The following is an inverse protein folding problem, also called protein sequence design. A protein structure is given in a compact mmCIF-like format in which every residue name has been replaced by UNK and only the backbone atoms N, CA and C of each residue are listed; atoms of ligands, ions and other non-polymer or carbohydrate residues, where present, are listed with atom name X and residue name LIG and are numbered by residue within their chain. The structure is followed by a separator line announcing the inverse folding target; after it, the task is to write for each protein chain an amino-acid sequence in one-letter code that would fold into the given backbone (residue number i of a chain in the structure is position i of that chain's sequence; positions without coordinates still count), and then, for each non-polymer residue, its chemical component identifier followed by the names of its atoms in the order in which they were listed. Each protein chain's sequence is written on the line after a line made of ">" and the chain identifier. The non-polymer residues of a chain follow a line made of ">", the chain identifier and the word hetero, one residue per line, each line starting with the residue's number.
data_IF_559473218677
#
_entry.id   IF_559473218677
#
_cell.length_a   1.000
_cell.length_b   1.000
_cell.length_c   1.000
_cell.angle_alpha   90.00
_cell.angle_beta   90.00
_cell.angle_gamma   90.00
#
_symmetry.space_group_name_H-M   'P 1'
#
loop_
_entity.id
_entity.type
_entity.pdbx_description
1 polymer ?
#
# COMPACT_ATOMS: atom_id res chain seq x y z
N UNK A 1 -34.50 34.29 -8.35
CA UNK A 1 -35.43 32.87 -8.14
C UNK A 1 -34.74 31.60 -8.94
N UNK A 2 -33.44 31.81 -9.00
CA UNK A 2 -33.07 30.52 -9.46
C UNK A 2 -32.17 29.67 -8.42
N UNK A 3 -31.74 30.53 -7.02
CA UNK A 3 -30.64 29.53 -6.28
C UNK A 3 -31.79 28.12 -5.54
N UNK A 4 -32.82 28.57 -5.09
CA UNK A 4 -34.02 27.47 -4.36
C UNK A 4 -33.66 26.07 -5.24
N UNK A 5 -33.88 26.56 -6.67
CA UNK A 5 -34.16 25.29 -7.23
C UNK A 5 -33.06 24.25 -7.65
N UNK A 6 -31.89 25.28 -7.78
CA UNK A 6 -30.31 24.36 -7.48
C UNK A 6 -29.83 23.62 -6.34
N UNK A 7 -30.18 24.40 -5.03
CA UNK A 7 -30.07 23.62 -3.96
C UNK A 7 -30.98 22.26 -3.61
N UNK A 8 -32.25 22.69 -4.09
CA UNK A 8 -33.22 20.91 -4.20
C UNK A 8 -32.60 20.17 -5.09
N UNK A 9 -32.05 20.68 -6.21
CA UNK A 9 -31.45 19.30 -7.07
C UNK A 9 -30.33 18.89 -6.36
N UNK A 10 -28.83 19.46 -5.93
CA UNK A 10 -28.02 19.29 -4.88
C UNK A 10 -29.03 18.56 -3.33
N UNK A 11 -29.26 18.72 -2.75
CA UNK A 11 -29.97 17.76 -1.92
C UNK A 11 -30.76 16.74 -2.71
N UNK A 12 -31.19 16.56 -3.28
CA UNK A 12 -31.44 15.34 -3.47
C UNK A 12 -31.03 13.78 -4.26
N UNK A 13 -29.80 14.80 -5.01
CA UNK A 13 -28.14 14.17 -5.45
C UNK A 13 -27.58 13.69 -4.12
N UNK A 14 -27.55 14.39 -3.01
CA UNK A 14 -26.80 13.66 -2.19
C UNK A 14 -27.92 12.87 -0.84
N UNK A 15 -28.96 13.39 -1.01
CA UNK A 15 -30.05 12.29 -0.32
C UNK A 15 -29.70 10.47 -1.16
N UNK A 16 -29.87 10.49 -2.57
CA UNK A 16 -29.68 9.84 -3.41
C UNK A 16 -28.45 8.48 -3.28
N UNK A 17 -27.33 9.76 -3.20
CA UNK A 17 -25.83 9.14 -2.76
C UNK A 17 -25.73 8.34 -1.40
N UNK A 18 -26.15 9.00 -0.44
CA UNK A 18 -26.22 8.58 1.14
C UNK A 18 -27.02 7.01 0.82
N UNK A 19 -27.93 6.75 0.47
CA UNK A 19 -29.06 5.81 0.26
C UNK A 19 -27.99 4.55 -0.42
N UNK A 20 -27.65 4.54 -1.63
CA UNK A 20 -26.97 3.61 -2.83
C UNK A 20 -25.74 3.44 -2.19
N UNK A 21 -25.17 4.45 -1.68
CA UNK A 21 -23.45 3.83 -1.31
C UNK A 21 -23.61 2.19 -0.44
N UNK A 22 -24.75 1.81 0.95
CA UNK A 22 -24.60 0.55 1.00
C UNK A 22 -25.07 -0.45 0.44
N UNK A 23 -25.59 -0.24 -0.38
CA UNK A 23 -26.15 -1.55 -1.74
C UNK A 23 -25.19 -1.51 -3.00
N UNK A 24 -24.24 -0.38 -2.98
CA UNK A 24 -23.05 -0.81 -4.09
C UNK A 24 -22.15 -1.33 -3.20
N UNK A 25 -21.74 -1.20 -2.11
CA UNK A 25 -21.38 -2.63 -1.41
C UNK A 25 -21.31 -3.87 -1.93
N UNK A 26 -22.48 -3.80 -1.49
CA UNK A 26 -23.09 -5.17 -1.61
C UNK A 26 -22.96 -6.07 -2.76
N UNK A 27 -23.45 -4.88 -4.22
CA UNK A 27 -23.21 -5.44 -5.10
C UNK A 27 -21.82 -5.51 -5.36
N UNK A 28 -20.58 -4.98 -5.26
CA UNK A 28 -19.21 -5.18 -5.43
C UNK A 28 -19.19 -6.73 -4.74
N UNK A 29 -19.76 -6.69 -3.87
CA UNK A 29 -18.96 -7.95 -3.12
C UNK A 29 -20.03 -9.05 -3.81
N UNK A 30 -21.18 -9.24 -4.25
CA UNK A 30 -21.82 -9.78 -4.61
C UNK A 30 -21.50 -10.15 -6.45
N UNK A 31 -20.76 -9.41 -7.00
CA UNK A 31 -20.32 -9.24 -8.05
C UNK A 31 -18.73 -9.93 -7.86
N UNK A 32 -18.12 -9.95 -6.81
CA UNK A 32 -16.80 -10.35 -6.73
C UNK A 32 -16.99 -11.93 -6.57
N UNK A 33 -18.08 -12.08 -5.44
CA UNK A 33 -18.22 -13.37 -5.14
C UNK A 33 -19.16 -14.56 -6.48
N UNK A 34 -19.55 -14.15 -7.49
CA UNK A 34 -20.53 -14.43 -8.46
C UNK A 34 -19.05 -14.20 -9.72
N UNK A 35 -17.69 -13.16 -9.74
CA UNK A 35 -17.40 -13.77 -10.57
C UNK A 35 -15.92 -14.78 -10.15
N UNK A 36 -15.67 -14.79 -9.04
CA UNK A 36 -14.94 -15.90 -8.47
C UNK A 36 -15.34 -17.68 -8.55
N UNK A 37 -17.04 -17.59 -8.18
CA UNK A 37 -17.70 -18.98 -8.57
C UNK A 37 -17.64 -19.29 -9.98
N UNK A 38 -17.69 -17.86 -10.99
CA UNK A 38 -18.13 -18.18 -12.37
C UNK A 38 -16.51 -18.90 -12.91
N UNK A 39 -15.63 -17.77 -12.10
CA UNK A 39 -14.18 -18.40 -12.52
C UNK A 39 -13.54 -19.56 -12.29
N UNK A 40 -13.83 -20.04 -11.13
CA UNK A 40 -13.69 -21.36 -10.48
C UNK A 40 -14.49 -22.34 -11.57
N UNK A 41 -15.81 -22.50 -11.64
CA UNK A 41 -16.63 -23.41 -12.81
C UNK A 41 -15.65 -23.68 -13.56
N UNK A 42 -15.51 -22.66 -13.93
CA UNK A 42 -14.86 -22.35 -15.89
C UNK A 42 -13.24 -23.25 -15.85
N UNK A 43 -12.64 -22.76 -15.10
CA UNK A 43 -11.31 -23.13 -14.88
C UNK A 43 -10.81 -24.03 -13.68
N UNK A 44 -11.92 -24.48 -13.28
CA UNK A 44 -11.64 -25.80 -12.02
C UNK A 44 -10.68 -26.74 -12.94
N UNK A 45 -10.80 -27.18 -14.26
CA UNK A 45 -10.23 -28.54 -14.79
C UNK A 45 -8.94 -27.92 -14.99
N UNK A 46 -8.40 -27.02 -15.27
CA UNK A 46 -7.11 -26.77 -15.78
C UNK A 46 -6.31 -26.21 -14.26
N UNK A 47 -6.89 -25.95 -12.88
CA UNK A 47 -6.59 -26.19 -12.20
C UNK A 47 -6.07 -27.24 -10.92
N UNK A 48 -7.39 -28.23 -11.84
CA UNK A 48 -6.79 -30.02 -11.58
C UNK A 48 -6.00 -30.61 -12.25
N UNK A 49 -5.57 -30.36 -13.54
CA UNK A 49 -4.61 -30.48 -14.00
C UNK A 49 -3.23 -30.00 -14.29
N UNK A 50 -2.85 -28.76 -12.98
CA UNK A 50 -1.38 -28.48 -12.54
C UNK A 50 -0.86 -29.84 -11.81
N UNK A 51 0.35 -29.80 -12.44
CA UNK A 51 0.75 -31.42 -11.75
C UNK A 51 2.32 -30.65 -11.23
N UNK A 52 2.05 -30.49 -9.68
CA UNK A 52 3.22 -30.42 -9.14
C UNK A 52 4.95 -31.46 -9.31
N UNK A 53 6.03 -30.94 -9.90
CA UNK A 53 6.64 -31.18 -10.07
C UNK A 53 7.90 -31.67 -9.59
N UNK A 54 8.83 -32.27 -9.13
CA UNK A 54 10.08 -32.47 -8.35
C UNK A 54 10.75 -31.48 -8.73
N UNK A 55 10.77 -31.22 -10.40
CA UNK A 55 11.85 -30.20 -10.85
C UNK A 55 11.64 -28.72 -10.60
N UNK A 56 10.18 -28.42 -9.92
CA UNK A 56 9.76 -26.98 -9.73
C UNK A 56 9.94 -26.71 -8.17
N UNK A 57 10.67 -27.74 -7.31
CA UNK A 57 10.89 -27.29 -6.23
C UNK A 57 11.85 -26.27 -5.72
N UNK A 58 12.78 -26.31 -6.87
CA UNK A 58 14.37 -25.44 -6.37
C UNK A 58 13.43 -23.66 -6.63
N UNK A 59 12.59 -23.87 -8.12
CA UNK A 59 11.98 -22.72 -7.87
C UNK A 59 11.18 -22.34 -7.14
N UNK A 60 10.63 -22.97 -6.56
CA UNK A 60 9.86 -22.43 -5.52
C UNK A 60 10.48 -22.07 -4.31
N UNK A 61 11.75 -22.48 -3.88
CA UNK A 61 12.91 -22.48 -3.08
C UNK A 61 13.40 -21.28 -3.09
N UNK A 62 13.69 -20.48 -4.13
CA UNK A 62 14.12 -19.46 -4.61
C UNK A 62 13.00 -18.77 -4.44
N UNK A 63 11.66 -18.41 -5.13
CA UNK A 63 10.64 -17.68 -5.14
C UNK A 63 10.03 -17.50 -3.31
N UNK A 64 10.43 -18.67 -2.74
CA UNK A 64 9.92 -18.08 -0.96
C UNK A 64 11.29 -17.30 -0.39
N UNK A 65 12.61 -17.72 -1.13
CA UNK A 65 13.72 -16.97 -0.82
C UNK A 65 13.40 -15.59 -0.79
N UNK A 66 13.32 -15.24 -2.22
CA UNK A 66 13.17 -14.10 -2.74
C UNK A 66 12.20 -13.09 -2.12
N UNK A 67 10.68 -13.86 -1.52
CA UNK A 67 9.78 -13.17 -1.18
C UNK A 67 9.82 -12.80 0.56
N UNK A 68 10.33 -13.71 1.12
CA UNK A 68 10.67 -13.90 2.54
C UNK A 68 11.90 -12.26 2.39
N UNK A 69 12.97 -12.58 1.55
CA UNK A 69 14.08 -11.37 1.61
C UNK A 69 13.86 -10.32 1.46
N UNK A 70 12.77 -10.29 0.56
CA UNK A 70 11.64 -8.47 0.20
C UNK A 70 10.83 -8.03 1.37
N UNK A 71 10.51 -9.22 1.94
CA UNK A 71 9.44 -8.61 3.02
C UNK A 71 10.63 -8.04 5.02
N UNK A 72 11.72 -9.25 4.80
CA UNK A 72 12.88 -8.94 5.87
C UNK A 72 13.33 -7.27 5.41
N UNK A 73 13.70 -7.20 4.17
CA UNK A 73 14.15 -5.92 3.60
C UNK A 73 13.41 -4.40 4.02
N UNK A 74 11.93 -4.88 3.70
CA UNK A 74 11.24 -3.63 3.67
C UNK A 74 11.25 -3.46 5.56
N UNK A 75 10.81 -4.51 6.20
CA UNK A 75 10.81 -4.52 7.99
C UNK A 75 12.10 -3.77 8.47
N UNK A 76 13.71 -3.89 7.74
CA UNK A 76 14.46 -3.25 7.60
C UNK A 76 14.42 -1.67 7.49
N UNK A 77 13.99 -1.20 6.50
CA UNK A 77 14.49 -0.20 5.89
C UNK A 77 12.84 0.82 6.48
N UNK A 78 11.99 0.62 6.71
CA UNK A 78 10.78 0.81 7.68
C UNK A 78 11.68 1.12 9.08
N UNK A 79 12.70 0.78 9.77
CA UNK A 79 13.60 0.66 10.63
C UNK A 79 14.32 2.01 10.23
N UNK A 80 15.34 2.30 9.68
CA UNK A 80 15.33 3.02 9.47
C UNK A 80 15.01 4.78 8.98
N UNK A 81 14.04 4.76 8.49
CA UNK A 81 12.94 5.65 8.62
C UNK A 81 12.63 6.27 10.11
N UNK A 82 12.32 5.41 11.04
CA UNK A 82 11.77 5.38 12.27
C UNK A 82 13.00 6.27 12.81
N UNK A 83 14.49 5.40 12.45
CA UNK A 83 15.71 6.46 12.75
C UNK A 83 15.98 8.21 12.35
N UNK A 84 15.47 8.01 11.18
CA UNK A 84 14.88 9.44 10.64
C UNK A 84 14.04 10.14 12.02
N UNK A 85 13.29 9.46 11.80
CA UNK A 85 12.42 10.49 13.01
C UNK A 85 13.10 10.73 14.88
N UNK A 86 14.20 10.18 14.69
CA UNK A 86 15.06 10.36 16.00
C UNK A 86 14.08 9.06 16.84
N UNK A 87 13.64 8.43 16.57
CA UNK A 87 12.98 7.05 16.68
C UNK A 87 13.92 5.87 17.03
N UNK A 88 14.83 5.56 17.48
CA UNK A 88 15.81 4.52 17.24
C UNK A 88 15.06 2.87 17.77
N UNK A 89 15.57 1.86 16.73
CA UNK A 89 14.40 1.28 17.29
C UNK A 89 15.36 -0.14 17.03
N UNK A 90 15.32 -1.53 17.68
CA UNK A 90 16.20 -2.31 17.08
C UNK A 90 15.71 -3.00 15.90
N UNK A 91 16.81 -3.49 15.14
CA UNK A 91 16.26 -3.91 13.49
C UNK A 91 15.78 -5.48 13.60
N UNK A 92 16.05 -6.05 14.60
CA UNK A 92 14.76 -6.94 15.09
C UNK A 92 13.78 -7.02 15.39
N UNK A 93 13.53 -5.93 16.00
CA UNK A 93 11.86 -6.08 16.47
C UNK A 93 11.47 -5.03 15.39
N UNK A 94 11.78 -4.14 14.50
CA UNK A 94 11.17 -3.69 13.24
C UNK A 94 11.02 -5.02 12.44
N UNK A 95 11.56 -5.33 11.87
CA UNK A 95 11.38 -6.56 11.12
C UNK A 95 10.25 -7.69 11.77
N UNK A 96 10.55 -7.86 12.70
CA UNK A 96 9.22 -8.53 13.48
C UNK A 96 7.96 -7.85 13.58
N UNK A 97 8.28 -7.20 14.28
CA UNK A 97 6.76 -6.08 13.81
C UNK A 97 6.02 -5.80 12.88
N UNK A 98 7.19 -5.95 11.60
CA UNK A 98 6.47 -5.80 9.85
C UNK A 98 5.75 -7.00 10.12
N UNK A 99 6.54 -8.26 9.61
CA UNK A 99 6.29 -9.10 9.08
C UNK A 99 5.22 -9.75 9.59
N UNK A 100 4.76 -9.53 11.32
CA UNK A 100 3.55 -9.60 12.08
C UNK A 100 2.49 -8.93 11.68
N UNK A 101 2.69 -7.72 11.29
CA UNK A 101 1.87 -7.07 10.61
C UNK A 101 1.39 -7.24 9.73
N UNK A 102 2.00 -7.26 8.61
CA UNK A 102 1.50 -8.01 7.52
C UNK A 102 0.61 -8.55 6.78
N UNK A 103 0.31 -9.68 7.79
CA UNK A 103 -0.70 -10.59 7.74
C UNK A 103 -1.92 -9.75 7.70
N UNK A 104 -1.95 -9.13 8.39
CA UNK A 104 -3.36 -8.06 8.41
C UNK A 104 -3.39 -7.50 7.05
N UNK A 105 -2.59 -7.52 5.92
CA UNK A 105 -2.91 -6.80 5.11
C UNK A 105 -4.20 -7.90 4.08
N UNK A 106 -4.44 -8.71 4.14
CA UNK A 106 -5.17 -9.94 3.58
C UNK A 106 -6.65 -9.53 4.45
N UNK A 107 -6.50 -9.12 5.31
CA UNK A 107 -8.13 -8.11 5.78
C UNK A 107 -8.24 -7.40 4.78
N UNK A 108 -10.33 -7.40 4.74
CA UNK A 108 -11.23 -6.93 3.88
C UNK A 108 -10.25 -5.17 4.54
N UNK A 109 -10.84 -4.32 3.37
CA UNK A 109 -9.74 -2.83 3.60
C UNK A 109 -8.71 -2.20 3.32
N UNK A 110 -7.14 -3.27 3.36
CA UNK A 110 -6.23 -3.04 3.35
C UNK A 110 -5.66 -2.32 4.26
N UNK A 111 -5.90 -1.70 5.21
CA UNK A 111 -5.55 -0.99 6.14
C UNK A 111 -5.13 -1.33 7.40
N UNK A 112 -5.45 -2.63 8.03
CA UNK A 112 -5.33 -3.12 8.99
C UNK A 112 -3.65 -3.39 9.25
N UNK A 113 -2.88 -3.40 8.06
CA UNK A 113 -1.10 -3.56 8.43
C UNK A 113 -0.74 -2.81 8.99
N UNK A 114 -1.34 -1.17 8.38
CA UNK A 114 -0.75 -0.19 8.94
C UNK A 114 -1.24 0.43 10.18
N UNK A 115 -2.26 -0.05 10.79
CA UNK A 115 -2.81 0.74 12.31
C UNK A 115 -2.23 -0.70 12.86
N UNK A 116 -1.89 -1.88 12.54
CA UNK A 116 -1.13 -2.86 13.84
C UNK A 116 0.37 -2.48 14.03
N UNK A 117 0.84 -2.02 13.00
CA UNK A 117 2.45 -1.31 13.23
C UNK A 117 2.03 -0.10 13.92
N UNK A 118 1.25 0.82 13.31
CA UNK A 118 1.62 2.31 14.75
C UNK A 118 0.86 1.64 15.83
N UNK A 119 0.09 0.81 16.33
CA UNK A 119 -0.31 0.16 17.62
C UNK A 119 1.24 -0.19 18.16
N UNK A 120 1.73 -1.42 17.53
CA UNK A 120 3.12 -1.75 18.18
C UNK A 120 4.32 -1.10 17.98
N UNK A 121 4.33 0.41 17.28
CA UNK A 121 5.05 1.41 17.28
C UNK A 121 4.78 2.02 18.79
N UNK A 122 3.72 2.05 19.17
CA UNK A 122 3.36 2.96 20.34
C UNK A 122 3.30 2.43 21.32
N UNK A 123 3.13 1.16 21.48
CA UNK A 123 3.56 0.14 22.72
C UNK A 123 4.99 -0.14 23.10
N UNK A 124 5.75 0.56 21.70
CA UNK A 124 7.35 0.23 22.35
C UNK A 124 7.85 1.45 22.59
N UNK A 125 6.92 2.82 22.58
CA UNK A 125 6.98 4.05 23.28
C UNK A 125 7.28 4.79 22.22
N UNK A 126 7.34 4.73 20.78
CA UNK A 126 7.22 5.45 20.06
C UNK A 126 6.46 6.38 19.97
N UNK A 127 6.65 7.87 19.63
CA UNK A 127 5.89 9.03 19.71
C UNK A 127 4.51 8.41 18.57
N UNK A 128 3.78 8.79 18.99
CA UNK A 128 2.31 8.67 17.91
C UNK A 128 2.12 9.24 16.26
N UNK A 129 3.10 9.93 16.23
CA UNK A 129 3.12 10.90 15.02
C UNK A 129 3.91 10.39 14.58
N UNK A 130 5.28 10.15 14.86
CA UNK A 130 6.42 10.08 14.18
C UNK A 130 5.73 8.20 13.51
N UNK A 131 5.34 7.32 14.78
CA UNK A 131 4.98 5.87 14.22
C UNK A 131 4.04 6.51 12.76
N UNK A 132 3.08 7.03 13.23
CA UNK A 132 2.06 7.17 11.81
C UNK A 132 2.69 8.04 10.48
N UNK A 133 4.03 8.89 10.87
CA UNK A 133 4.56 9.18 9.54
C UNK A 133 5.39 8.07 9.13
N UNK A 134 6.07 7.26 9.63
CA UNK A 134 6.90 6.41 9.77
C UNK A 134 6.16 5.37 8.38
N UNK A 135 5.01 4.88 8.89
CA UNK A 135 4.12 4.00 8.37
C UNK A 135 3.53 4.33 7.09
N UNK A 136 2.98 5.94 6.95
CA UNK A 136 2.79 6.91 5.62
C UNK A 136 3.95 6.52 4.61
N UNK A 137 4.85 6.65 5.13
CA UNK A 137 6.21 7.27 4.08
C UNK A 137 6.92 5.67 3.86
N UNK A 138 6.93 4.69 4.44
CA UNK A 138 7.17 3.04 3.78
C UNK A 138 6.43 3.27 2.22
N UNK A 139 5.07 3.39 2.32
CA UNK A 139 4.92 2.67 1.03
C UNK A 139 4.71 3.99 -0.43
N UNK A 140 4.87 5.21 0.60
CA UNK A 140 5.25 6.09 -0.61
C UNK A 140 6.95 6.21 -1.32
N UNK A 141 8.12 5.88 -0.46
CA UNK A 141 9.15 6.06 -0.82
C UNK A 141 8.97 4.66 -2.06
N UNK A 142 8.26 3.52 -1.23
CA UNK A 142 8.16 2.45 -2.12
C UNK A 142 7.72 2.25 -3.79
N UNK A 143 6.47 3.24 -3.51
CA UNK A 143 5.85 3.19 -4.70
C UNK A 143 6.78 4.30 -5.54
N UNK A 144 7.29 5.60 -5.12
CA UNK A 144 8.66 6.37 -5.55
C UNK A 144 9.73 5.70 -6.15
N UNK A 145 10.40 4.61 -5.87
CA UNK A 145 11.72 3.61 -6.04
C UNK A 145 11.08 2.75 -7.26
N UNK A 146 9.72 2.19 -7.13
CA UNK A 146 9.10 1.11 -8.05
C UNK A 146 9.18 1.85 -9.53
N UNK A 147 8.42 3.66 -9.51
CA UNK A 147 8.28 4.27 -10.68
C UNK A 147 9.29 4.63 -11.35
N UNK A 148 10.16 4.93 -10.49
CA UNK A 148 12.12 5.27 -10.87
C UNK A 148 12.57 4.37 -11.14
N UNK A 149 12.31 3.01 -11.05
CA UNK A 149 13.15 1.91 -11.72
C UNK A 149 12.34 1.52 -13.14
N UNK A 150 11.25 1.42 -13.01
CA UNK A 150 9.95 1.79 -13.74
C UNK A 150 10.27 2.56 -15.17
N UNK A 151 10.37 3.57 -14.83
CA UNK A 151 10.70 4.92 -15.91
C UNK A 151 12.77 4.70 -16.19
N UNK A 152 13.52 4.21 -15.69
CA UNK A 152 14.99 3.66 -15.83
C UNK A 152 14.76 2.26 -16.93
N UNK A 153 13.37 0.95 -16.98
CA UNK A 153 13.87 0.12 -16.97
C UNK A 153 13.28 -0.18 -18.37
N UNK A 154 11.94 0.69 -18.29
CA UNK A 154 11.57 0.17 -19.95
C UNK A 154 11.70 1.12 -20.93
N UNK A 155 12.02 0.94 -21.74
CA UNK A 155 12.91 1.71 -23.18
C UNK A 155 11.09 2.08 -23.78
N UNK A 156 10.44 1.89 -23.69
CA UNK A 156 9.20 2.49 -24.53
C UNK A 156 9.13 4.03 -24.14
N UNK A 157 9.42 4.41 -23.00
CA UNK A 157 9.00 5.80 -22.87
C UNK A 157 10.17 6.91 -23.82
N UNK A 158 9.65 7.80 -23.93
CA UNK A 158 10.61 8.96 -24.36
C UNK A 158 11.64 9.92 -23.92
N UNK A 159 12.76 9.75 -24.22
CA UNK A 159 13.84 10.39 -23.26
C UNK A 159 13.51 11.34 -22.52
N UNK A 160 13.39 12.52 -22.78
CA UNK A 160 12.50 13.49 -22.35
C UNK A 160 11.30 13.56 -21.09
N UNK A 161 10.39 12.10 -21.59
CA UNK A 161 9.42 12.14 -20.37
C UNK A 161 10.55 11.08 -19.09
N UNK A 162 11.06 10.33 -19.42
CA UNK A 162 11.95 9.59 -18.30
C UNK A 162 12.73 10.65 -17.57
N UNK A 163 13.34 11.56 -18.19
CA UNK A 163 14.07 12.27 -17.59
C UNK A 163 13.36 13.37 -16.58
N UNK A 164 12.03 13.70 -17.51
CA UNK A 164 11.09 14.91 -16.33
C UNK A 164 10.91 14.06 -15.32
N UNK A 165 10.11 12.74 -15.60
CA UNK A 165 9.52 11.92 -14.25
C UNK A 165 10.63 11.45 -13.52
N UNK A 166 11.68 11.30 -13.90
CA UNK A 166 12.82 11.33 -12.47
C UNK A 166 13.32 12.35 -11.82
N UNK A 167 13.38 13.65 -12.44
CA UNK A 167 13.71 14.92 -11.63
C UNK A 167 12.19 15.22 -11.11
N UNK A 168 10.85 15.02 -11.57
CA UNK A 168 9.83 15.25 -10.60
C UNK A 168 9.65 14.63 -9.40
N UNK A 169 9.96 12.78 -9.86
CA UNK A 169 9.67 12.09 -8.59
C UNK A 169 11.20 12.44 -7.45
N UNK A 170 11.95 12.71 -7.89
CA UNK A 170 13.79 12.74 -7.03
C UNK A 170 13.40 14.02 -6.33
N UNK A 171 12.68 15.90 -7.03
CA UNK A 171 12.27 16.53 -6.08
C UNK A 171 11.46 16.01 -5.06
N UNK A 172 10.18 15.97 -5.71
CA UNK A 172 8.95 15.43 -4.51
C UNK A 172 9.33 14.87 -3.48
N UNK A 173 10.49 13.85 -3.35
CA UNK A 173 11.15 13.01 -2.10
C UNK A 173 12.21 13.66 -1.44
N UNK A 174 12.44 15.05 -2.24
CA UNK A 174 14.08 15.48 -1.42
C UNK A 174 13.23 16.07 0.14
N UNK A 175 14.47 15.66 0.82
CA UNK A 175 13.75 16.39 2.23
C UNK A 175 13.43 17.83 2.30
N UNK A 176 13.89 18.82 1.45
CA UNK A 176 13.53 20.16 0.97
C UNK A 176 12.00 20.15 0.83
N UNK A 177 11.62 19.16 0.61
CA UNK A 177 10.19 19.30 -0.24
C UNK A 177 9.47 18.29 1.12
N UNK A 178 10.11 17.34 1.21
CA UNK A 178 9.43 16.33 2.21
C UNK A 178 9.00 16.77 3.26
N UNK A 179 10.20 17.76 4.32
CA UNK A 179 10.27 18.05 5.64
C UNK A 179 9.22 19.06 6.00
N UNK A 180 8.69 20.00 5.14
CA UNK A 180 7.73 20.63 5.48
C UNK A 180 6.56 20.31 5.64
N UNK A 181 6.29 19.19 4.71
CA UNK A 181 5.10 18.50 5.10
C UNK A 181 4.64 18.04 5.97
N UNK A 182 5.97 16.95 6.50
CA UNK A 182 6.00 15.85 7.56
C UNK A 182 5.36 17.30 8.74
N UNK A 183 6.45 18.29 8.49
CA UNK A 183 6.17 19.31 9.78
C UNK A 183 4.92 19.63 9.81
N UNK A 184 4.31 20.17 8.89
CA UNK A 184 3.01 20.70 8.46
C UNK A 184 1.84 19.70 8.94
N UNK A 185 1.82 18.18 8.61
CA UNK A 185 1.36 17.31 9.15
C UNK A 185 1.36 17.01 10.98
N UNK A 186 2.79 17.01 11.38
CA UNK A 186 2.76 16.98 12.71
C UNK A 186 2.09 18.42 13.35
N UNK A 187 1.97 19.55 13.09
CA UNK A 187 1.15 20.81 13.96
C UNK A 187 -0.53 20.50 13.68
N UNK A 188 -0.90 19.53 12.52
CA UNK A 188 -2.63 19.41 12.68
C UNK A 188 -2.41 18.08 14.12
#
# INVERSE_FOLDING_TARGET
>A
MGKQHLHRILNFFNLAKSHLKPYLRYLILGGTFLFIAKAFLTHWREVANIQIRAESFPLLAIALGVTLFSLIFVGWVWMLILREFRQPVNAAWAIQVFLKTNIAKYLPGNIWHFWGRILEAKKAGIFPKAATLSVLLEPLLMASAGVLIGLICFDKFNWFLRIVGCVAILTAIHPRILNPIVLFVERL
#
